data_IF_827240482732
#
_entry.id   IF_827240482732
#
_cell.length_a   1.000
_cell.length_b   1.000
_cell.length_c   1.000
_cell.angle_alpha   90.00
_cell.angle_beta   90.00
_cell.angle_gamma   90.00
#
_symmetry.space_group_name_H-M   'P 1'
#
loop_
_entity.id
_entity.type
_entity.pdbx_description
1 polymer ?
#
# COMPACT_ATOMS: atom_id res chain seq x y z
N UNK A 1 -9.17 -48.81 -20.67
CA UNK A 1 -9.92 -48.09 -19.45
C UNK A 1 -9.58 -46.77 -18.98
N UNK A 2 -9.87 -45.86 -19.99
CA UNK A 2 -9.15 -44.17 -19.86
C UNK A 2 -9.52 -43.69 -18.51
N UNK A 3 -8.69 -43.06 -17.80
CA UNK A 3 -8.45 -42.22 -17.06
C UNK A 3 -8.00 -41.26 -17.69
N UNK A 4 -8.69 -39.95 -18.42
CA UNK A 4 -8.46 -38.67 -18.95
C UNK A 4 -8.50 -37.71 -17.23
N UNK A 5 -7.55 -37.68 -17.04
CA UNK A 5 -7.21 -36.33 -16.52
C UNK A 5 -6.98 -35.42 -17.61
N UNK A 6 -8.08 -34.81 -17.24
CA UNK A 6 -7.91 -33.15 -18.70
C UNK A 6 -6.84 -32.22 -17.37
N UNK A 7 -5.75 -32.50 -18.37
CA UNK A 7 -4.89 -31.40 -18.13
C UNK A 7 -5.01 -30.21 -19.20
N UNK A 8 -5.32 -28.65 -18.52
CA UNK A 8 -5.79 -27.81 -18.82
C UNK A 8 -5.37 -27.81 -20.37
N UNK A 9 -6.04 -26.77 -21.19
CA UNK A 9 -5.71 -26.45 -22.82
C UNK A 9 -5.46 -25.29 -22.82
N UNK A 10 -4.27 -24.98 -23.63
CA UNK A 10 -4.24 -23.03 -23.28
C UNK A 10 -5.03 -22.74 -24.74
N UNK A 11 -5.58 -21.61 -24.84
CA UNK A 11 -5.97 -21.21 -25.77
C UNK A 11 -5.58 -20.01 -26.03
N UNK A 12 -5.23 -19.15 -27.31
CA UNK A 12 -4.35 -18.02 -27.57
C UNK A 12 -5.02 -16.87 -27.96
N UNK A 13 -5.26 -15.89 -27.73
CA UNK A 13 -5.94 -15.06 -28.61
C UNK A 13 -5.23 -14.41 -29.43
N UNK A 14 -6.29 -14.72 -30.77
CA UNK A 14 -5.65 -14.84 -32.06
C UNK A 14 -6.33 -13.33 -33.28
N UNK A 15 -7.00 -12.52 -32.24
CA UNK A 15 -7.45 -11.45 -33.20
C UNK A 15 -6.88 -10.03 -32.85
N UNK A 16 -6.52 -8.67 -33.37
CA UNK A 16 -5.59 -8.01 -32.99
C UNK A 16 -6.47 -6.57 -33.19
N UNK A 17 -7.61 -6.59 -33.87
CA UNK A 17 -8.44 -5.72 -33.75
C UNK A 17 -9.24 -5.72 -32.63
N UNK A 18 -9.12 -6.85 -31.83
CA UNK A 18 -10.42 -6.93 -30.37
C UNK A 18 -11.92 -7.51 -30.69
N UNK A 19 -12.69 -8.17 -30.30
CA UNK A 19 -13.66 -8.54 -30.04
C UNK A 19 -14.35 -9.17 -29.25
N UNK A 20 -15.68 -9.95 -29.19
CA UNK A 20 -16.21 -11.01 -28.18
C UNK A 20 -15.31 -12.17 -28.11
N UNK A 21 -15.35 -12.52 -26.26
CA UNK A 21 -14.25 -13.47 -25.78
C UNK A 21 -14.98 -14.43 -26.25
N UNK A 22 -16.33 -15.02 -26.38
CA UNK A 22 -17.25 -16.00 -26.82
C UNK A 22 -17.02 -16.28 -28.25
N UNK A 23 -16.21 -15.39 -29.53
CA UNK A 23 -16.31 -15.76 -30.66
C UNK A 23 -15.23 -16.86 -30.99
N UNK A 24 -15.42 -17.78 -31.09
CA UNK A 24 -14.44 -19.54 -31.29
C UNK A 24 -13.21 -19.04 -32.18
N UNK A 25 -13.30 -18.19 -33.18
CA UNK A 25 -12.59 -17.61 -34.55
C UNK A 25 -11.65 -16.48 -33.88
N UNK A 26 -12.08 -15.90 -32.64
CA UNK A 26 -10.90 -15.05 -31.99
C UNK A 26 -9.59 -16.09 -31.55
N UNK A 27 -9.63 -17.41 -31.02
CA UNK A 27 -9.29 -18.12 -30.10
C UNK A 27 -8.36 -19.21 -31.31
N UNK A 28 -6.60 -19.55 -30.66
CA UNK A 28 -6.74 -20.57 -31.23
C UNK A 28 -5.71 -21.91 -29.91
N UNK A 29 -5.96 -23.13 -30.24
CA UNK A 29 -7.01 -23.58 -31.29
C UNK A 29 -8.57 -23.02 -31.11
N UNK A 30 -9.19 -23.27 -32.67
CA UNK A 30 -10.41 -22.39 -33.02
C UNK A 30 -11.96 -23.04 -31.97
N UNK A 31 -11.23 -22.42 -30.19
CA UNK A 31 -12.44 -23.23 -29.36
C UNK A 31 -12.40 -21.92 -28.57
N UNK A 32 -13.90 -21.30 -27.84
CA UNK A 32 -13.46 -20.66 -26.76
C UNK A 32 -13.18 -21.38 -25.38
N UNK A 33 -12.08 -20.50 -24.65
CA UNK A 33 -11.76 -20.87 -23.29
C UNK A 33 -12.75 -21.45 -22.37
N UNK A 34 -12.81 -22.26 -21.62
CA UNK A 34 -13.75 -23.06 -20.01
C UNK A 34 -12.95 -22.32 -18.87
N UNK A 35 -14.02 -22.75 -18.00
CA UNK A 35 -12.82 -22.95 -16.60
C UNK A 35 -11.85 -24.27 -16.49
N UNK A 36 -11.40 -25.42 -17.72
CA UNK A 36 -10.47 -25.80 -17.50
C UNK A 36 -9.32 -25.69 -18.71
N UNK A 37 -9.53 -24.30 -18.97
CA UNK A 37 -8.19 -23.65 -20.02
C UNK A 37 -7.83 -23.19 -20.17
N UNK A 38 -6.72 -22.27 -20.09
CA UNK A 38 -5.84 -21.21 -20.03
C UNK A 38 -6.46 -20.21 -20.89
N UNK A 39 -6.45 -18.72 -20.84
CA UNK A 39 -6.51 -17.71 -21.69
C UNK A 39 -5.39 -17.09 -21.95
N UNK A 40 -4.64 -17.20 -23.15
CA UNK A 40 -3.22 -16.11 -23.34
C UNK A 40 -3.54 -15.34 -24.75
N UNK A 41 -3.01 -13.75 -24.18
CA UNK A 41 -3.21 -12.79 -24.71
C UNK A 41 -1.27 -12.94 -25.23
N UNK A 42 -0.81 -12.47 -26.16
CA UNK A 42 0.57 -12.38 -26.48
C UNK A 42 0.67 -11.81 -27.92
N UNK A 43 -0.03 -11.08 -28.56
CA UNK A 43 -0.17 -10.00 -30.11
C UNK A 43 0.95 -9.26 -29.97
N UNK A 44 1.32 -8.58 -28.97
CA UNK A 44 1.93 -7.62 -28.75
C UNK A 44 1.28 -6.14 -29.23
N UNK A 45 -0.05 -6.23 -28.78
CA UNK A 45 -0.81 -5.16 -29.90
C UNK A 45 -2.05 -4.89 -28.61
N UNK A 46 -2.69 -3.30 -29.04
CA UNK A 46 -3.71 -3.09 -28.05
C UNK A 46 -4.83 -3.35 -28.60
N UNK A 47 -5.67 -3.92 -27.83
CA UNK A 47 -6.95 -4.15 -28.50
C UNK A 47 -8.03 -4.07 -27.15
N UNK A 48 -9.51 -4.70 -27.48
CA UNK A 48 -10.90 -4.61 -26.18
C UNK A 48 -11.22 -5.83 -26.74
N UNK A 49 -11.56 -6.78 -26.10
CA UNK A 49 -12.46 -7.85 -25.36
C UNK A 49 -13.24 -7.72 -24.80
N UNK A 50 -14.42 -8.07 -25.49
CA UNK A 50 -16.09 -7.24 -25.09
C UNK A 50 -16.43 -8.98 -24.43
N UNK A 51 -17.48 -9.09 -23.45
CA UNK A 51 -18.12 -9.69 -22.95
C UNK A 51 -19.58 -10.18 -23.32
N UNK A 52 -20.10 -10.64 -24.08
CA UNK A 52 -21.80 -11.05 -24.29
C UNK A 52 -22.72 -11.61 -23.15
N UNK A 53 -21.75 -12.21 -22.20
CA UNK A 53 -22.24 -13.05 -20.73
C UNK A 53 -20.65 -13.25 -19.84
N UNK A 54 -21.42 -13.77 -19.15
CA UNK A 54 -20.52 -14.27 -17.99
C UNK A 54 -19.33 -15.42 -18.58
N UNK A 55 -18.24 -15.58 -18.45
CA UNK A 55 -17.31 -16.03 -18.82
C UNK A 55 -16.57 -17.07 -17.71
N UNK A 56 -15.68 -18.04 -18.00
CA UNK A 56 -14.97 -18.56 -16.83
C UNK A 56 -13.59 -19.32 -17.45
N UNK A 57 -12.51 -19.03 -17.14
CA UNK A 57 -11.27 -19.77 -16.89
C UNK A 57 -10.38 -20.29 -15.86
N UNK A 58 -9.20 -21.02 -15.98
CA UNK A 58 -9.08 -21.80 -15.29
C UNK A 58 -7.63 -20.84 -14.75
N UNK A 59 -6.82 -20.10 -16.01
CA UNK A 59 -5.78 -19.39 -15.82
C UNK A 59 -5.69 -18.08 -16.95
N UNK A 60 -5.57 -17.03 -17.13
CA UNK A 60 -5.01 -16.19 -17.94
C UNK A 60 -4.00 -15.55 -17.85
N UNK A 61 -2.69 -15.44 -18.96
CA UNK A 61 -1.35 -15.16 -19.12
C UNK A 61 -2.25 -13.65 -20.13
N UNK A 62 -1.60 -12.14 -19.64
CA UNK A 62 -1.26 -11.58 -20.73
C UNK A 62 0.51 -10.93 -20.65
N UNK A 63 0.69 -11.63 -21.83
CA UNK A 63 2.27 -11.37 -22.18
C UNK A 63 2.98 -10.24 -22.48
N UNK A 64 2.51 -10.12 -23.45
CA UNK A 64 3.14 -8.65 -24.05
C UNK A 64 2.10 -7.76 -24.86
N UNK A 65 1.06 -7.77 -24.33
CA UNK A 65 -0.57 -7.02 -24.78
C UNK A 65 -1.09 -5.92 -23.92
N UNK A 66 -1.65 -5.21 -24.86
CA UNK A 66 -2.29 -4.46 -23.99
C UNK A 66 -3.43 -4.66 -24.29
N UNK A 67 -4.54 -5.19 -23.23
CA UNK A 67 -5.72 -5.66 -23.34
C UNK A 67 -6.45 -5.10 -22.76
N UNK A 68 -7.78 -4.48 -23.09
CA UNK A 68 -8.82 -4.14 -22.46
C UNK A 68 -9.64 -5.42 -21.89
N UNK A 69 -10.54 -5.35 -21.04
CA UNK A 69 -11.50 -6.22 -21.05
C UNK A 69 -12.89 -5.26 -20.44
N UNK A 70 -13.77 -4.89 -21.64
CA UNK A 70 -15.49 -4.48 -21.13
C UNK A 70 -16.04 -5.60 -21.21
N UNK A 71 -15.99 -5.72 -19.80
CA UNK A 71 -16.98 -6.75 -19.28
C UNK A 71 -18.53 -6.72 -19.34
N UNK A 72 -19.25 -5.97 -19.29
CA UNK A 72 -20.55 -5.25 -19.91
C UNK A 72 -21.37 -5.35 -18.98
N UNK A 73 -21.11 -5.72 -17.95
CA UNK A 73 -21.35 -5.94 -16.74
C UNK A 73 -21.69 -7.29 -16.24
N UNK A 74 -20.81 -8.23 -17.07
CA UNK A 74 -20.64 -9.16 -16.77
C UNK A 74 -19.59 -9.87 -16.10
N UNK A 75 -19.77 -11.19 -15.49
CA UNK A 75 -18.66 -11.76 -14.47
C UNK A 75 -17.66 -12.48 -15.27
N UNK A 76 -16.57 -12.30 -14.95
CA UNK A 76 -14.94 -12.93 -15.53
C UNK A 76 -14.92 -13.61 -14.34
N UNK A 77 -14.66 -15.28 -14.22
CA UNK A 77 -14.35 -15.83 -13.31
C UNK A 77 -12.94 -16.75 -13.56
N UNK A 78 -11.93 -16.72 -12.49
CA UNK A 78 -10.44 -17.20 -13.09
C UNK A 78 -10.11 -18.07 -12.16
N UNK A 79 -10.21 -19.20 -12.13
CA UNK A 79 -10.28 -20.55 -11.10
C UNK A 79 -8.52 -20.34 -10.80
N UNK A 80 -7.84 -20.10 -11.04
CA UNK A 80 -6.25 -19.91 -10.61
C UNK A 80 -5.49 -18.85 -11.00
N UNK A 81 -4.25 -18.48 -11.29
CA UNK A 81 -3.16 -17.69 -11.15
C UNK A 81 -3.88 -16.41 -12.26
N UNK A 82 -4.02 -15.28 -12.36
CA UNK A 82 -3.64 -14.20 -13.59
C UNK A 82 -2.27 -13.90 -13.14
N UNK A 83 -1.31 -13.36 -14.44
CA UNK A 83 0.07 -13.18 -14.39
C UNK A 83 0.14 -11.97 -15.48
N UNK A 84 0.62 -11.17 -15.81
CA UNK A 84 0.63 -9.83 -16.36
C UNK A 84 2.06 -9.80 -16.19
N UNK A 85 2.58 -10.23 -17.51
CA UNK A 85 3.83 -10.14 -17.31
C UNK A 85 4.91 -11.57 -17.31
N UNK A 86 5.00 -12.30 -17.87
CA UNK A 86 5.19 -13.88 -17.01
C UNK A 86 7.08 -14.05 -17.13
N UNK A 87 7.33 -13.20 -18.47
CA UNK A 87 9.19 -13.58 -18.77
C UNK A 87 9.64 -12.27 -18.56
N UNK A 88 11.21 -12.08 -18.88
CA UNK A 88 12.32 -11.13 -19.23
C UNK A 88 11.23 -10.70 -20.24
N UNK A 89 11.33 -9.34 -20.70
CA UNK A 89 10.83 -8.38 -21.83
C UNK A 89 9.54 -8.58 -22.25
N UNK A 90 8.65 -9.43 -21.37
CA UNK A 90 7.53 -9.20 -21.68
C UNK A 90 7.09 -8.12 -20.80
N UNK A 91 5.75 -7.64 -21.78
CA UNK A 91 4.89 -6.19 -21.13
C UNK A 91 3.84 -6.04 -21.16
N UNK A 92 2.88 -7.06 -19.83
CA UNK A 92 1.63 -7.30 -19.84
C UNK A 92 0.31 -6.42 -19.36
N UNK A 93 -0.40 -5.63 -20.23
CA UNK A 93 -0.64 -4.70 -19.43
C UNK A 93 -2.34 -5.06 -19.69
N UNK A 94 -2.99 -5.31 -18.42
CA UNK A 94 -4.21 -5.60 -18.44
C UNK A 94 -5.16 -4.13 -17.88
N UNK A 95 -6.29 -3.67 -18.46
CA UNK A 95 -7.46 -2.67 -18.38
C UNK A 95 -8.47 -3.44 -18.15
N UNK A 96 -9.57 -3.38 -16.85
CA UNK A 96 -10.78 -3.99 -16.51
C UNK A 96 -12.08 -2.81 -16.49
N UNK A 97 -13.03 -2.73 -17.07
CA UNK A 97 -13.79 -1.95 -17.29
C UNK A 97 -15.01 -2.30 -16.89
N UNK A 98 -16.35 -1.68 -16.48
CA UNK A 98 -17.75 -2.53 -16.89
C UNK A 98 -18.43 -4.00 -16.40
N UNK A 99 -17.39 -4.30 -15.10
CA UNK A 99 -18.07 -5.44 -14.65
C UNK A 99 -16.97 -5.86 -13.48
N UNK A 100 -17.48 -7.10 -13.41
CA UNK A 100 -16.46 -7.88 -12.41
C UNK A 100 -15.62 -9.11 -12.91
N UNK A 101 -14.36 -9.18 -12.10
CA UNK A 101 -13.45 -10.27 -12.23
C UNK A 101 -13.27 -11.05 -10.83
N UNK A 102 -13.72 -12.18 -10.86
CA UNK A 102 -13.55 -13.00 -9.87
C UNK A 102 -12.13 -13.69 -9.93
N UNK A 103 -11.24 -13.67 -9.00
CA UNK A 103 -10.12 -13.83 -9.28
C UNK A 103 -9.41 -14.87 -7.66
N UNK A 104 -8.54 -15.74 -8.26
CA UNK A 104 -7.95 -16.06 -6.87
C UNK A 104 -6.31 -15.48 -6.72
N UNK A 105 -5.49 -15.40 -7.70
CA UNK A 105 -4.37 -14.60 -7.64
C UNK A 105 -3.70 -13.92 -8.85
N UNK A 106 -3.50 -12.70 -8.58
CA UNK A 106 -2.79 -11.50 -9.94
C UNK A 106 -1.38 -11.64 -9.35
N UNK A 107 -0.17 -12.06 -10.23
CA UNK A 107 1.20 -11.96 -10.29
C UNK A 107 1.25 -11.12 -11.77
N UNK A 108 2.05 -9.87 -10.75
CA UNK A 108 2.60 -8.53 -11.92
C UNK A 108 4.12 -8.71 -11.96
N UNK A 109 4.56 -8.67 -12.69
CA UNK A 109 6.06 -8.91 -13.12
C UNK A 109 6.61 -9.71 -12.25
N UNK A 110 6.16 -11.47 -13.22
CA UNK A 110 6.87 -12.74 -12.13
C UNK A 110 8.10 -12.96 -11.80
N UNK A 111 8.89 -12.35 -13.24
CA UNK A 111 10.26 -12.87 -13.43
C UNK A 111 10.68 -11.50 -13.63
N UNK A 112 12.42 -11.59 -13.28
CA UNK A 112 13.06 -10.86 -13.26
C UNK A 112 13.35 -10.25 -14.88
N UNK A 113 13.07 -8.41 -14.85
CA UNK A 113 12.80 -8.37 -16.37
C UNK A 113 11.29 -8.10 -17.04
N UNK A 114 10.60 -8.93 -16.72
CA UNK A 114 8.75 -8.77 -16.97
C UNK A 114 8.32 -8.03 -16.01
N UNK A 115 7.54 -7.25 -17.06
CA UNK A 115 6.63 -6.06 -16.30
C UNK A 115 4.98 -6.74 -16.55
N UNK A 116 4.90 -6.44 -15.73
CA UNK A 116 2.96 -6.53 -15.39
C UNK A 116 2.36 -5.27 -14.98
N UNK A 117 1.16 -5.02 -15.51
CA UNK A 117 -0.08 -3.85 -15.41
C UNK A 117 -1.49 -4.37 -15.26
N UNK A 118 -1.65 -4.03 -14.22
CA UNK A 118 -3.42 -4.14 -13.78
C UNK A 118 -4.15 -2.50 -13.80
N UNK A 119 -5.12 -2.42 -14.52
CA UNK A 119 -5.74 -1.12 -14.42
C UNK A 119 -7.57 -1.60 -13.89
N UNK A 120 -8.11 -0.96 -12.84
CA UNK A 120 -9.20 -1.13 -12.81
C UNK A 120 -9.83 -0.21 -12.12
N UNK A 121 -10.48 0.02 -13.38
CA UNK A 121 -11.10 1.22 -13.63
C UNK A 121 -12.94 1.87 -13.65
N UNK A 122 -13.92 2.32 -14.58
CA UNK A 122 -14.96 2.87 -14.70
C UNK A 122 -15.65 1.80 -14.78
N UNK A 123 -16.33 1.34 -13.56
CA UNK A 123 -17.78 0.14 -13.03
C UNK A 123 -17.28 -1.08 -12.78
N UNK A 124 -15.79 -1.36 -12.66
CA UNK A 124 -14.91 -2.47 -12.73
C UNK A 124 -15.15 -2.90 -11.41
N UNK A 125 -15.43 -3.92 -11.22
CA UNK A 125 -14.38 -4.76 -9.61
C UNK A 125 -13.60 -5.76 -10.32
N UNK A 126 -12.36 -5.77 -9.16
CA UNK A 126 -11.73 -7.00 -9.34
C UNK A 126 -11.44 -7.52 -8.18
N UNK A 127 -12.36 -8.76 -7.66
CA UNK A 127 -12.38 -9.38 -6.56
C UNK A 127 -11.95 -10.54 -6.17
N UNK A 128 -10.90 -10.79 -5.16
CA UNK A 128 -10.20 -12.17 -5.26
C UNK A 128 -9.57 -12.03 -3.07
N UNK A 129 -11.06 -12.58 -2.88
CA UNK A 129 -10.98 -12.74 -1.53
C UNK A 129 -10.45 -13.59 -0.88
N UNK A 130 -9.91 -14.04 -1.64
CA UNK A 130 -9.31 -15.58 -1.04
C UNK A 130 -7.27 -15.48 -1.14
N UNK A 131 -7.18 -14.65 -1.70
CA UNK A 131 -5.75 -14.89 -2.28
C UNK A 131 -5.04 -13.34 -1.85
N UNK A 132 -3.97 -13.25 -2.38
CA UNK A 132 -2.56 -11.77 -2.29
C UNK A 132 -2.46 -11.20 -3.66
N UNK A 133 -3.10 -10.16 -3.85
CA UNK A 133 -2.30 -9.05 -5.36
C UNK A 133 -0.99 -8.81 -4.95
N UNK A 134 -0.54 -9.63 -5.95
CA UNK A 134 1.53 -9.12 -5.99
C UNK A 134 1.35 -8.29 -7.18
N UNK A 135 1.57 -6.85 -6.72
CA UNK A 135 2.72 -6.41 -7.58
C UNK A 135 3.83 -5.71 -7.73
N UNK A 136 4.14 -6.29 -8.51
CA UNK A 136 5.81 -6.65 -9.01
C UNK A 136 6.75 -7.97 -8.11
N UNK A 137 6.31 -8.97 -8.27
CA UNK A 137 6.98 -9.94 -8.35
C UNK A 137 8.32 -10.26 -7.75
N UNK A 138 9.01 -10.67 -8.87
CA UNK A 138 10.35 -10.36 -9.37
C UNK A 138 11.01 -9.61 -10.27
N UNK A 139 10.29 -8.90 -10.87
CA UNK A 139 10.20 -7.69 -12.40
C UNK A 139 9.49 -6.69 -11.83
N UNK A 140 9.20 -6.23 -12.80
CA UNK A 140 7.93 -4.68 -12.46
C UNK A 140 6.44 -5.18 -12.67
N UNK A 141 5.64 -4.47 -11.64
CA UNK A 141 4.02 -4.49 -11.36
C UNK A 141 3.92 -3.29 -11.39
N UNK A 142 2.91 -2.42 -11.73
CA UNK A 142 1.78 -1.98 -11.45
C UNK A 142 0.42 -2.07 -11.72
N UNK A 143 0.19 -1.46 -10.21
CA UNK A 143 -1.53 -1.57 -10.26
C UNK A 143 -2.21 -0.23 -10.31
N UNK A 144 -3.14 0.10 -10.78
CA UNK A 144 -4.03 1.57 -10.76
C UNK A 144 -5.88 1.23 -10.46
N UNK A 145 -6.12 1.53 -9.43
CA UNK A 145 -7.28 1.88 -9.07
C UNK A 145 -7.88 3.30 -9.59
N UNK A 146 -8.68 3.16 -10.68
CA UNK A 146 -8.92 4.48 -10.82
C UNK A 146 -10.68 4.78 -10.98
N UNK A 147 -10.79 6.26 -11.25
CA UNK A 147 -12.40 6.01 -11.82
C UNK A 147 -13.58 5.88 -10.82
N UNK A 148 -13.89 4.88 -9.83
CA UNK A 148 -14.60 4.19 -9.13
C UNK A 148 -13.97 2.74 -9.49
N UNK A 149 -13.21 2.25 -9.43
CA UNK A 149 -13.06 0.98 -9.99
C UNK A 149 -12.63 0.53 -8.28
N UNK A 150 -13.05 -0.95 -7.94
CA UNK A 150 -13.14 -1.60 -6.73
C UNK A 150 -11.89 -2.58 -6.99
N UNK A 151 -11.05 -2.71 -5.97
CA UNK A 151 -10.17 -3.86 -5.84
C UNK A 151 -10.25 -4.48 -4.15
N UNK A 152 -10.77 -5.69 -4.29
CA UNK A 152 -10.64 -6.46 -2.93
C UNK A 152 -9.83 -7.97 -2.75
N UNK A 153 -8.80 -7.69 -1.85
CA UNK A 153 -7.64 -9.06 -1.45
C UNK A 153 -7.84 -9.42 -0.17
N UNK A 154 -7.40 -10.62 0.23
CA UNK A 154 -6.83 -10.49 1.57
C UNK A 154 -5.34 -10.16 2.10
N UNK A 155 -4.46 -10.16 0.78
CA UNK A 155 -3.41 -9.25 1.21
C UNK A 155 -2.85 -8.87 -0.16
N UNK A 156 -1.93 -8.13 0.53
CA UNK A 156 -1.20 -6.94 -0.65
C UNK A 156 0.19 -6.92 -0.84
N UNK A 157 0.82 -7.26 -1.72
CA UNK A 157 2.59 -7.32 -1.84
C UNK A 157 2.73 -6.27 -2.94
N UNK A 158 3.12 -5.31 -2.35
CA UNK A 158 3.81 -4.78 -3.58
C UNK A 158 5.49 -4.71 -3.76
N UNK A 159 6.21 -5.02 -4.86
CA UNK A 159 8.03 -5.51 -4.84
C UNK A 159 8.58 -6.80 -3.84
N UNK A 160 7.20 -7.71 -4.12
CA UNK A 160 7.57 -8.71 -3.23
C UNK A 160 9.16 -9.23 -2.73
N UNK A 161 9.49 -9.41 -3.79
CA UNK A 161 11.54 -10.34 -3.96
C UNK A 161 12.14 -9.16 -3.93
N UNK A 162 13.58 -9.25 -3.14
CA UNK A 162 14.41 -8.43 -3.71
C UNK A 162 14.75 -7.61 -5.20
N UNK A 163 15.09 -7.00 -5.55
CA UNK A 163 15.39 -5.95 -6.77
C UNK A 163 13.98 -6.04 -7.40
N UNK A 164 12.65 -6.56 -6.87
CA UNK A 164 11.20 -6.30 -7.84
C UNK A 164 11.32 -4.47 -7.94
N UNK A 165 10.47 -4.31 -8.71
CA UNK A 165 9.66 -3.04 -8.35
C UNK A 165 8.09 -3.34 -8.39
N UNK A 166 7.32 -2.27 -7.56
CA UNK A 166 6.03 -2.11 -7.53
C UNK A 166 5.65 -0.93 -7.36
N UNK A 167 4.78 -0.44 -8.19
CA UNK A 167 4.19 0.80 -7.89
C UNK A 167 2.31 0.49 -7.68
N UNK A 168 1.55 0.60 -7.06
CA UNK A 168 -0.19 1.05 -6.96
C UNK A 168 -0.15 2.55 -6.59
N UNK A 169 -1.05 2.77 -7.41
CA UNK A 169 -2.30 4.18 -7.46
C UNK A 169 -3.24 3.41 -7.06
N UNK A 170 -3.90 4.45 -5.77
CA UNK A 170 -5.53 4.30 -5.85
C UNK A 170 -6.25 5.93 -6.07
N UNK A 171 -6.68 6.00 -7.22
CA UNK A 171 -6.71 7.67 -7.12
C UNK A 171 -8.30 7.90 -7.92
N UNK A 172 -8.66 8.51 -7.55
CA UNK A 172 -9.97 9.10 -7.77
C UNK A 172 -11.19 8.99 -6.92
N UNK A 173 -12.33 9.96 -6.61
CA UNK A 173 -13.38 9.91 -5.36
C UNK A 173 -14.20 8.67 -5.82
N UNK A 174 -14.14 7.27 -4.57
CA UNK A 174 -14.75 6.16 -4.83
C UNK A 174 -13.49 4.94 -5.20
N UNK A 175 -12.81 5.38 -5.78
CA UNK A 175 -11.73 4.25 -6.34
C UNK A 175 -11.41 3.35 -4.68
N UNK A 176 -11.67 2.68 -4.43
CA UNK A 176 -11.04 1.37 -3.98
C UNK A 176 -10.51 0.31 -3.58
N UNK A 177 -9.28 0.17 -2.84
CA UNK A 177 -8.59 -0.77 -2.42
C UNK A 177 -8.49 -1.02 -1.32
N UNK A 178 -9.47 -2.81 -0.81
CA UNK A 178 -9.24 -3.19 0.55
C UNK A 178 -8.52 -4.39 0.63
N UNK A 179 -7.88 -4.58 1.87
CA UNK A 179 -7.21 -5.77 2.46
C UNK A 179 -7.62 -6.14 3.53
N UNK A 180 -8.30 -7.55 3.50
CA UNK A 180 -8.54 -7.84 4.79
C UNK A 180 -7.39 -8.14 5.25
N UNK A 181 -6.43 -8.57 5.32
CA UNK A 181 -5.11 -8.62 6.70
C UNK A 181 -3.86 -7.65 5.93
N UNK A 182 -2.76 -8.39 5.44
CA UNK A 182 -1.67 -7.23 5.37
C UNK A 182 -1.21 -6.71 3.81
N UNK A 183 -1.26 -5.79 4.20
CA UNK A 183 -0.34 -5.32 2.65
C UNK A 183 1.20 -5.03 3.04
N UNK A 184 1.72 -5.30 2.85
CA UNK A 184 3.28 -4.96 2.09
C UNK A 184 4.00 -4.28 1.31
N UNK A 185 4.35 -3.10 1.91
CA UNK A 185 5.00 -2.21 0.72
C UNK A 185 6.17 -1.84 0.62
N UNK A 186 7.38 -2.32 -0.34
CA UNK A 186 8.52 -2.38 -0.81
C UNK A 186 8.68 -4.22 0.30
N UNK A 187 8.48 -5.01 0.27
CA UNK A 187 8.36 -6.19 0.62
C UNK A 187 9.98 -6.66 1.18
N UNK A 188 10.26 -6.68 -0.17
CA UNK A 188 11.98 -7.22 -0.29
C UNK A 188 12.36 -6.63 -1.72
N UNK A 189 11.73 -5.71 -2.00
CA UNK A 189 12.54 -4.95 -3.15
C UNK A 189 11.64 -3.12 -3.50
N UNK A 190 11.85 -2.81 -4.12
CA UNK A 190 11.63 -0.91 -4.26
C UNK A 190 10.03 -0.75 -4.37
N UNK A 191 9.05 -0.63 -3.38
CA UNK A 191 7.29 -0.42 -3.22
C UNK A 191 7.56 0.75 -3.53
N UNK A 192 6.48 1.07 -4.21
CA UNK A 192 5.74 2.31 -4.03
C UNK A 192 4.15 2.91 -3.78
N UNK A 193 3.20 3.14 -2.97
CA UNK A 193 1.90 3.24 -2.85
C UNK A 193 1.70 4.62 -2.79
N UNK A 194 0.58 4.83 -3.65
CA UNK A 194 0.02 6.83 -3.67
C UNK A 194 -1.62 6.63 -3.81
N UNK A 195 -1.80 7.34 -2.08
CA UNK A 195 -3.32 7.12 -2.53
C UNK A 195 -4.04 8.61 -2.49
N UNK A 196 -4.77 9.11 -3.52
CA UNK A 196 -4.89 10.19 -4.14
C UNK A 196 -6.23 10.71 -4.76
N UNK A 197 -6.43 12.11 -4.57
CA UNK A 197 -7.84 12.30 -5.08
C UNK A 197 -9.16 12.25 -5.21
N UNK A 198 -8.98 11.37 -3.46
CA UNK A 198 -10.32 10.71 -3.07
C UNK A 198 -9.97 9.38 -2.93
N UNK A 199 -9.10 8.53 -3.73
CA UNK A 199 -9.23 7.62 -3.45
C UNK A 199 -8.85 7.05 -2.02
N UNK A 200 -9.57 5.54 -1.48
CA UNK A 200 -9.17 5.06 -0.63
C UNK A 200 -8.75 3.57 -0.48
N UNK A 201 -7.76 3.42 0.54
CA UNK A 201 -7.05 2.16 0.84
C UNK A 201 -7.29 1.91 2.16
N UNK A 202 -8.08 0.35 2.06
CA UNK A 202 -7.92 -0.14 3.93
C UNK A 202 -7.21 -1.34 3.87
N UNK A 203 -6.77 -1.60 5.13
CA UNK A 203 -6.00 -3.28 5.10
C UNK A 203 -5.97 -3.17 6.95
N UNK A 204 -5.72 -4.25 7.39
CA UNK A 204 -5.92 -4.84 8.85
C UNK A 204 -4.60 -4.59 9.15
N UNK A 205 -3.26 -4.71 8.82
CA UNK A 205 -2.49 -4.27 9.06
C UNK A 205 -1.36 -4.02 7.74
N UNK A 206 -0.81 -2.65 7.60
CA UNK A 206 0.22 -2.56 6.71
C UNK A 206 1.98 -2.35 7.10
N UNK A 207 2.57 -2.66 6.76
CA UNK A 207 4.35 -2.57 7.15
C UNK A 207 4.57 -1.85 5.83
N UNK A 208 5.69 -1.17 5.70
CA UNK A 208 6.57 0.04 4.76
C UNK A 208 7.80 -0.53 5.03
N UNK A 209 8.66 -1.30 4.26
CA UNK A 209 10.13 -1.95 4.15
C UNK A 209 10.16 -2.96 4.94
N UNK A 210 9.71 -4.43 4.96
CA UNK A 210 9.28 -5.43 5.72
C UNK A 210 10.58 -5.76 5.75
N UNK A 211 11.14 -6.50 5.03
CA UNK A 211 12.78 -6.87 5.17
C UNK A 211 13.32 -6.29 5.06
N UNK A 212 15.10 -6.59 5.15
CA UNK A 212 16.62 -5.56 5.49
C UNK A 212 16.60 -5.21 3.70
N UNK A 213 16.29 -5.78 2.97
CA UNK A 213 16.55 -4.59 1.49
C UNK A 213 15.31 -4.16 1.27
N UNK A 214 14.32 -4.35 1.82
CA UNK A 214 12.61 -3.60 1.18
C UNK A 214 12.88 -2.34 1.51
N UNK A 215 12.50 -1.12 0.58
CA UNK A 215 12.26 0.21 0.46
C UNK A 215 11.28 0.45 0.05
N UNK A 216 10.64 1.62 0.84
CA UNK A 216 8.86 1.81 0.84
C UNK A 216 8.51 3.37 0.63
N UNK A 217 7.84 3.04 -0.62
CA UNK A 217 7.34 4.61 -0.61
C UNK A 217 5.83 4.92 -0.10
N UNK A 218 4.94 5.05 1.11
CA UNK A 218 3.50 5.47 1.13
C UNK A 218 3.22 6.99 1.04
N UNK A 219 2.22 7.10 -0.08
CA UNK A 219 2.08 8.57 -0.41
C UNK A 219 0.42 8.65 -0.15
N UNK A 220 -0.40 9.61 0.88
CA UNK A 220 -1.73 9.77 0.97
C UNK A 220 -1.89 11.15 1.23
N UNK A 221 -2.49 12.10 -0.29
CA UNK A 221 -2.19 13.14 -0.59
C UNK A 221 -3.63 13.78 -1.85
N UNK A 222 -3.76 14.53 -0.88
CA UNK A 222 -5.39 15.22 -1.26
C UNK A 222 -6.53 15.14 -0.74
N UNK A 223 -7.75 15.69 -0.60
CA UNK A 223 -8.54 15.90 0.49
C UNK A 223 -9.37 14.18 0.13
N UNK A 224 -9.77 13.93 1.19
CA UNK A 224 -10.60 12.71 2.09
C UNK A 224 -9.92 11.40 0.84
N UNK A 225 -8.75 12.13 0.29
CA UNK A 225 -7.83 10.57 -0.21
C UNK A 225 -7.50 10.20 1.52
N UNK A 226 -7.61 8.57 1.62
CA UNK A 226 -7.40 7.93 2.99
C UNK A 226 -6.50 6.76 3.26
N UNK A 227 -6.27 6.27 3.89
CA UNK A 227 -5.11 5.11 4.50
C UNK A 227 -5.58 4.19 5.73
N UNK A 228 -7.04 3.73 5.83
CA UNK A 228 -7.25 3.07 7.13
C UNK A 228 -6.92 1.84 7.50
N UNK A 229 -5.82 1.85 8.51
CA UNK A 229 -5.30 0.77 8.97
C UNK A 229 -5.56 0.09 10.59
N UNK A 230 -6.59 -0.87 10.26
CA UNK A 230 -7.42 -1.24 11.65
C UNK A 230 -6.56 -2.06 12.79
N UNK A 231 -5.35 -2.35 12.44
CA UNK A 231 -4.48 -2.84 13.69
C UNK A 231 -3.22 -1.57 13.73
N UNK A 232 -2.00 -2.26 13.31
CA UNK A 232 -0.60 -2.02 12.86
C UNK A 232 -0.44 -1.21 11.66
N UNK A 233 0.43 -0.05 11.61
CA UNK A 233 0.93 0.57 10.42
C UNK A 233 2.26 0.92 11.42
N UNK A 234 3.09 -0.17 10.73
CA UNK A 234 4.86 0.05 10.36
C UNK A 234 5.50 0.11 9.44
N UNK A 235 6.08 1.55 9.79
CA UNK A 235 6.85 2.12 8.72
C UNK A 235 8.25 2.11 8.87
N UNK A 236 9.24 1.20 8.22
CA UNK A 236 10.57 0.57 8.45
C UNK A 236 10.57 -0.29 9.34
N UNK A 237 10.04 -1.49 8.73
CA UNK A 237 10.05 -3.30 9.74
C UNK A 237 11.89 -3.41 9.43
N UNK A 238 11.87 -4.48 8.94
CA UNK A 238 13.40 -4.78 8.54
C UNK A 238 14.17 -3.30 8.03
N UNK A 239 13.43 -2.90 6.79
CA UNK A 239 14.02 -2.35 5.86
C UNK A 239 13.92 -0.64 5.93
N UNK A 240 13.99 -0.03 4.98
CA UNK A 240 13.46 1.52 4.53
C UNK A 240 11.87 1.88 4.53
N UNK A 241 10.83 2.32 5.15
CA UNK A 241 10.27 3.05 5.13
C UNK A 241 9.98 4.52 4.78
N UNK A 242 8.84 5.10 4.20
CA UNK A 242 8.19 6.18 4.05
C UNK A 242 6.96 6.53 4.33
N UNK A 243 5.99 7.37 4.99
CA UNK A 243 4.58 7.38 5.23
C UNK A 243 4.74 9.12 5.17
N UNK A 244 3.92 9.79 3.58
CA UNK A 244 3.87 10.99 3.43
C UNK A 244 2.40 10.99 3.24
N UNK A 245 1.85 12.03 4.51
CA UNK A 245 0.58 12.53 4.64
C UNK A 245 0.36 14.12 4.26
N UNK A 246 -0.08 14.44 2.96
CA UNK A 246 0.09 15.71 2.25
C UNK A 246 -1.01 16.18 1.83
N UNK A 247 -1.32 17.63 1.83
CA UNK A 247 -2.24 17.88 0.98
C UNK A 247 -3.62 18.05 1.71
N UNK A 248 -4.11 17.34 3.08
CA UNK A 248 -5.56 16.93 3.43
C UNK A 248 -5.76 15.63 3.28
N UNK A 249 -4.68 14.63 2.97
CA UNK A 249 -4.56 13.11 2.89
C UNK A 249 -4.88 12.72 4.66
N UNK A 250 -5.73 11.53 4.98
CA UNK A 250 -5.85 11.52 6.32
C UNK A 250 -5.58 9.99 6.47
N UNK A 251 -4.72 9.24 7.56
CA UNK A 251 -4.32 8.06 7.06
C UNK A 251 -4.76 7.90 9.17
N UNK A 252 -5.50 6.70 9.54
CA UNK A 252 -5.60 5.94 10.94
C UNK A 252 -4.77 4.80 11.03
N UNK A 253 -4.90 4.62 12.14
CA UNK A 253 -3.98 3.30 13.04
C UNK A 253 -4.26 3.08 14.33
N UNK A 254 -4.20 1.62 14.76
CA UNK A 254 -4.43 1.46 16.45
C UNK A 254 -3.41 1.58 16.56
N UNK A 255 -2.05 1.16 16.14
CA UNK A 255 -0.71 1.41 16.42
C UNK A 255 0.25 1.77 15.26
N UNK A 256 0.74 2.72 15.50
CA UNK A 256 1.76 3.52 14.50
C UNK A 256 3.25 3.01 14.87
N UNK A 257 4.16 2.77 14.14
CA UNK A 257 5.19 2.47 14.17
C UNK A 257 6.37 2.81 13.61
N UNK A 258 7.61 3.68 13.64
CA UNK A 258 8.37 3.90 12.65
C UNK A 258 9.93 3.57 13.71
N UNK A 259 10.33 2.80 12.23
CA UNK A 259 11.64 2.27 12.79
C UNK A 259 11.26 0.97 14.05
N UNK A 260 10.29 0.01 13.59
CA UNK A 260 9.68 -1.02 14.00
C UNK A 260 10.57 -1.87 14.74
N UNK A 261 11.38 -2.50 13.72
CA UNK A 261 12.62 -3.64 14.46
C UNK A 261 14.19 -2.80 14.74
N UNK A 262 14.65 -3.86 14.81
CA UNK A 262 16.72 -3.84 14.58
C UNK A 262 16.97 -3.54 13.38
N UNK A 263 17.35 -2.24 13.32
CA UNK A 263 18.06 -2.16 12.07
C UNK A 263 17.22 -0.89 10.82
N UNK A 264 15.57 -1.33 10.81
CA UNK A 264 14.61 -0.76 10.52
C UNK A 264 14.71 0.93 10.72
N UNK A 265 14.50 1.39 9.47
CA UNK A 265 14.15 3.17 9.40
C UNK A 265 13.19 3.42 8.30
N UNK A 266 12.66 3.77 9.60
CA UNK A 266 10.69 4.73 9.46
C UNK A 266 11.21 6.13 9.35
N UNK A 267 10.44 6.72 8.66
CA UNK A 267 9.55 8.22 8.37
C UNK A 267 8.75 8.32 8.38
N UNK A 268 7.98 9.51 9.02
CA UNK A 268 6.65 9.83 8.87
C UNK A 268 6.50 10.58 8.63
N UNK A 269 5.75 11.59 7.64
CA UNK A 269 5.53 13.11 7.61
C UNK A 269 4.33 13.16 7.45
N UNK A 270 3.64 14.31 8.32
CA UNK A 270 2.85 14.93 8.03
C UNK A 270 2.74 16.08 8.19
N UNK A 271 2.06 16.99 6.52
CA UNK A 271 2.76 18.17 5.90
C UNK A 271 1.29 18.94 5.38
N UNK A 272 1.27 20.37 5.65
CA UNK A 272 -0.12 20.78 5.09
C UNK A 272 -1.68 20.85 5.99
N UNK A 273 -2.24 21.50 5.52
CA UNK A 273 -3.58 21.39 6.58
C UNK A 273 -4.24 20.70 6.28
N UNK A 274 -5.41 20.02 7.30
CA UNK A 274 -6.23 19.14 7.76
C UNK A 274 -5.55 18.04 6.96
N UNK A 275 -4.19 17.67 6.96
CA UNK A 275 -3.13 16.37 6.32
C UNK A 275 -3.32 16.13 7.77
N UNK A 276 -3.69 14.46 8.06
CA UNK A 276 -3.67 13.87 9.38
C UNK A 276 -3.34 12.51 9.85
N UNK A 277 -2.68 12.04 10.75
CA UNK A 277 -2.32 10.99 11.16
C UNK A 277 -3.15 11.21 12.89
N UNK A 278 -4.14 9.56 12.74
CA UNK A 278 -4.60 9.80 13.86
C UNK A 278 -4.61 8.20 14.54
N UNK A 279 -3.82 7.95 15.48
CA UNK A 279 -3.55 6.85 16.18
C UNK A 279 -4.30 6.38 17.41
N UNK A 280 -5.05 5.13 17.57
CA UNK A 280 -6.26 5.08 18.69
C UNK A 280 -5.31 4.61 20.02
N UNK A 281 -4.12 4.02 19.67
CA UNK A 281 -3.86 3.49 20.88
C UNK A 281 -2.33 3.74 21.56
N UNK A 282 -1.49 3.30 20.07
CA UNK A 282 0.13 3.72 20.54
C UNK A 282 0.78 4.05 19.19
N UNK A 283 1.66 5.45 19.84
CA UNK A 283 2.45 5.89 18.50
C UNK A 283 3.86 5.79 19.01
N UNK A 284 4.83 5.18 18.38
CA UNK A 284 6.03 4.69 18.44
C UNK A 284 7.26 5.35 17.43
N UNK A 285 8.00 6.38 18.03
CA UNK A 285 8.85 6.80 16.83
C UNK A 285 10.03 6.02 17.11
N UNK A 286 11.07 5.32 16.45
CA UNK A 286 12.55 4.59 17.24
C UNK A 286 11.75 3.42 18.02
N UNK A 287 10.99 2.61 17.66
CA UNK A 287 10.49 1.64 18.36
C UNK A 287 12.06 0.66 18.86
N UNK A 288 12.27 0.28 17.89
CA UNK A 288 13.35 -0.46 18.02
C UNK A 288 14.34 -1.08 17.10
N UNK A 289 14.12 0.15 16.09
CA UNK A 289 15.37 0.71 15.38
C UNK A 289 15.25 2.37 15.17
N UNK A 290 16.01 2.99 14.07
CA UNK A 290 15.31 4.19 13.53
C UNK A 290 14.32 5.05 13.13
N UNK A 291 13.50 5.94 14.17
CA UNK A 291 12.35 6.16 13.58
C UNK A 291 12.50 7.90 13.32
N UNK A 292 11.85 8.59 12.88
CA UNK A 292 11.55 10.50 12.51
C UNK A 292 10.20 10.24 12.68
N UNK A 293 9.58 11.46 12.94
CA UNK A 293 8.14 11.74 12.85
C UNK A 293 8.73 13.59 12.36
N UNK A 294 7.79 13.68 11.31
CA UNK A 294 7.83 15.29 11.22
C UNK A 294 6.02 15.86 10.92
N UNK A 295 5.85 16.78 11.63
CA UNK A 295 4.53 17.54 11.82
C UNK A 295 4.76 18.83 11.09
N UNK A 296 4.55 19.62 10.06
CA UNK A 296 4.30 20.46 9.75
C UNK A 296 3.56 21.51 8.83
N UNK A 297 3.43 22.88 8.26
CA UNK A 297 2.52 23.39 7.84
C UNK A 297 1.57 23.28 7.72
N UNK A 298 0.59 23.19 9.07
CA UNK A 298 -0.89 22.82 9.58
C UNK A 298 -1.11 21.47 9.52
N UNK A 299 -0.06 20.37 9.69
CA UNK A 299 -0.28 18.98 9.78
C UNK A 299 -0.54 18.48 11.10
N UNK A 300 -1.42 17.56 11.39
CA UNK A 300 -2.16 17.64 12.49
C UNK A 300 -1.47 15.78 12.68
N UNK A 301 -1.03 15.23 14.50
CA UNK A 301 -0.90 14.13 14.75
C UNK A 301 -1.63 13.72 15.92
N UNK A 302 -2.57 12.68 16.47
CA UNK A 302 -3.24 12.57 17.19
C UNK A 302 -3.04 11.15 18.45
N UNK A 303 -2.44 10.79 18.84
CA UNK A 303 -2.83 9.32 19.64
C UNK A 303 -3.47 9.51 21.07
N UNK A 304 -4.82 8.60 20.54
CA UNK A 304 -5.62 8.64 21.75
C UNK A 304 -5.42 7.63 23.17
N UNK A 305 -3.94 7.70 22.97
CA UNK A 305 -3.46 7.27 24.67
C UNK A 305 -2.50 7.24 24.47
N UNK A 306 -1.17 6.41 24.21
CA UNK A 306 0.10 6.85 23.85
C UNK A 306 1.29 7.11 23.23
N UNK A 307 2.00 8.22 23.37
CA UNK A 307 2.98 8.06 22.45
C UNK A 307 4.96 8.05 22.76
N UNK A 308 5.85 7.47 22.55
CA UNK A 308 6.97 7.33 22.82
C UNK A 308 7.70 7.35 21.78
N UNK A 309 8.89 8.12 22.02
CA UNK A 309 10.38 8.73 21.09
C UNK A 309 11.71 7.62 21.65
N UNK A 310 12.36 6.36 20.95
CA UNK A 310 13.13 5.90 21.49
C UNK A 310 12.99 4.81 22.57
N UNK A 311 12.17 4.01 22.28
CA UNK A 311 11.54 3.06 22.98
C UNK A 311 12.58 1.94 23.57
N UNK A 312 13.31 0.80 22.95
CA UNK A 312 13.86 -0.34 23.12
C UNK A 312 15.29 0.51 23.17
N UNK A 313 16.70 -0.40 23.87
CA UNK A 313 17.52 0.14 24.23
C UNK A 313 18.87 0.09 22.07
N UNK A 314 19.65 1.36 22.00
CA UNK A 314 19.99 0.87 20.45
C UNK A 314 19.23 1.81 19.95
N UNK A 315 18.03 1.91 20.00
CA UNK A 315 16.65 2.60 19.06
C UNK A 315 16.95 4.24 19.16
N UNK A 316 16.72 4.80 18.40
CA UNK A 316 16.51 6.28 18.30
C UNK A 316 15.24 6.88 17.58
N UNK A 317 14.70 7.73 18.44
CA UNK A 317 13.47 8.38 18.09
C UNK A 317 13.65 10.07 17.52
N UNK A 318 12.70 10.56 17.14
CA UNK A 318 12.92 11.59 16.37
C UNK A 318 11.71 12.62 15.92
N UNK A 319 11.36 13.19 16.86
CA UNK A 319 10.00 13.97 16.57
C UNK A 319 10.36 15.61 16.44
N UNK A 320 10.06 16.36 15.08
CA UNK A 320 9.61 17.09 14.39
C UNK A 320 8.71 18.27 14.65
N UNK A 321 8.12 18.98 15.62
CA UNK A 321 6.75 19.73 15.15
C UNK A 321 6.82 21.12 14.54
N UNK A 322 6.63 21.20 13.59
CA UNK A 322 7.15 22.87 13.06
C UNK A 322 6.79 23.73 12.15
N UNK A 323 6.15 25.16 12.81
CA UNK A 323 5.05 25.62 11.94
C UNK A 323 3.90 25.95 12.80
N UNK A 324 3.33 27.09 12.14
CA UNK A 324 2.44 27.36 12.39
C UNK A 324 0.94 26.55 11.81
N UNK A 325 0.08 25.87 13.14
CA UNK A 325 -1.29 25.52 13.33
C UNK A 325 -0.90 23.96 13.09
N UNK A 326 0.92 23.28 13.36
CA UNK A 326 1.31 22.32 13.48
C UNK A 326 0.84 21.60 14.66
N UNK A 327 0.42 20.39 14.94
CA UNK A 327 -0.15 20.20 16.10
C UNK A 327 0.46 18.71 16.76
N UNK A 328 1.01 18.20 17.09
CA UNK A 328 1.19 16.66 18.06
C UNK A 328 0.50 16.99 19.51
N UNK A 329 -0.73 15.70 19.02
CA UNK A 329 -1.56 15.74 20.56
C UNK A 329 -1.86 13.93 21.28
N UNK A 330 -1.57 14.23 22.41
CA UNK A 330 -1.09 12.50 23.19
C UNK A 330 -2.14 12.66 24.58
N UNK A 331 -2.98 11.48 24.42
CA UNK A 331 -3.99 11.75 25.64
C UNK A 331 -3.76 11.10 27.19
N UNK A 332 -3.03 10.46 27.12
CA UNK A 332 -2.61 9.83 28.34
C UNK A 332 -1.02 10.05 28.65
N UNK A 333 -0.20 9.27 27.94
CA UNK A 333 1.03 9.52 28.42
C UNK A 333 2.07 9.76 27.23
N UNK A 334 2.42 10.37 27.25
CA UNK A 334 4.26 11.00 26.02
C UNK A 334 5.18 10.41 26.96
N UNK A 335 6.27 9.42 26.59
CA UNK A 335 7.55 9.68 26.83
C UNK A 335 8.61 10.16 25.82
N UNK A 336 9.72 11.05 26.28
CA UNK A 336 10.97 11.27 24.88
C UNK A 336 12.02 9.91 25.61
N UNK A 337 12.75 9.58 25.26
CA UNK A 337 13.75 8.63 25.08
C UNK A 337 13.22 7.58 26.75
N UNK A 338 12.54 6.71 26.23
CA UNK A 338 12.59 5.35 27.13
C UNK A 338 13.27 4.46 27.42
N UNK A 339 14.00 3.55 26.55
CA UNK A 339 15.35 3.03 27.18
C UNK A 339 16.57 3.53 25.85
N UNK A 340 15.66 3.91 24.74
CA UNK A 340 16.59 4.66 23.22
C UNK A 340 17.09 5.85 23.55
N UNK A 341 17.56 6.58 22.32
CA UNK A 341 17.82 7.41 21.91
C UNK A 341 16.46 8.68 21.73
N UNK A 342 15.66 9.42 22.37
CA UNK A 342 14.27 10.25 22.32
C UNK A 342 15.44 11.84 22.03
N UNK A 343 14.39 12.72 20.81
CA UNK A 343 14.35 14.04 20.67
C UNK A 343 12.93 14.19 20.09
N UNK A 344 12.40 15.04 21.14
CA UNK A 344 11.29 16.23 20.57
C UNK A 344 11.52 17.92 20.25
N UNK A 345 11.30 18.08 18.82
CA UNK A 345 12.00 19.82 18.71
C UNK A 345 10.82 20.36 18.57
N UNK A 346 10.61 21.57 18.53
CA UNK A 346 8.75 22.69 18.77
C UNK A 346 9.81 23.20 18.03
N UNK A 347 9.12 23.79 16.79
CA UNK A 347 9.67 25.31 16.44
C UNK A 347 8.06 25.94 15.10
N UNK A 348 8.31 26.84 15.22
CA UNK A 348 7.49 28.05 14.00
C UNK A 348 6.24 27.86 14.51
N UNK A 349 5.63 28.25 16.12
CA UNK A 349 4.47 27.96 16.22
C UNK A 349 3.68 26.81 16.24
N UNK A 350 4.62 25.81 16.51
CA UNK A 350 3.81 24.62 16.04
C UNK A 350 2.98 24.32 18.07
N UNK A 351 2.00 23.35 17.85
CA UNK A 351 1.81 23.26 19.56
C UNK A 351 1.58 21.58 19.52
N UNK A 352 2.59 21.09 21.07
CA UNK A 352 2.09 20.01 21.38
C UNK A 352 1.41 19.86 23.02
N UNK A 353 0.42 19.05 23.13
CA UNK A 353 -0.21 18.71 24.06
C UNK A 353 -0.34 17.41 24.41
N UNK A 354 0.36 17.28 25.63
CA UNK A 354 0.29 16.33 26.69
C UNK A 354 -0.06 16.03 28.21
N UNK A 355 -0.97 14.77 28.34
CA UNK A 355 -1.01 15.34 29.93
C UNK A 355 0.13 14.85 31.06
N UNK A 356 0.70 13.65 30.68
CA UNK A 356 2.37 13.17 31.98
C UNK A 356 2.69 13.40 30.69
N UNK A 357 4.48 13.68 31.05
CA UNK A 357 5.07 13.41 30.37
C UNK A 357 6.52 12.88 30.47
N UNK A 358 7.26 11.99 30.08
CA UNK A 358 8.67 11.21 30.75
C UNK A 358 9.40 11.52 30.15
N UNK A 359 10.65 12.47 30.42
CA UNK A 359 11.85 12.63 29.72
C UNK A 359 13.08 11.70 30.18
N UNK A 360 13.53 11.02 29.41
CA UNK A 360 14.63 10.02 29.88
C UNK A 360 14.47 8.98 30.81
N UNK A 361 13.90 8.15 31.10
CA UNK A 361 13.68 7.00 32.20
C UNK A 361 14.13 6.22 32.45
N UNK A 362 15.40 5.58 31.57
CA UNK A 362 16.22 4.36 31.75
C UNK A 362 17.38 4.70 31.07
N UNK A 363 18.05 5.50 29.87
CA UNK A 363 19.31 5.80 29.22
C UNK A 363 20.74 6.50 29.30
N UNK A 364 21.40 5.99 28.99
CA UNK A 364 22.44 7.14 29.16
C UNK A 364 22.95 8.28 28.23
N UNK A 365 22.54 8.26 27.26
CA UNK A 365 22.56 9.28 26.15
C UNK A 365 21.76 10.67 25.91
N UNK A 366 22.00 11.36 25.20
CA UNK A 366 22.11 13.10 25.16
C UNK A 366 20.42 13.43 24.74
N UNK A 367 20.11 14.16 25.17
CA UNK A 367 18.67 14.46 25.61
C UNK A 367 18.12 15.28 25.43
N UNK A 368 17.27 16.29 24.41
CA UNK A 368 16.94 17.39 24.44
C UNK A 368 15.29 17.61 23.89
N UNK A 369 14.42 18.80 24.55
CA UNK A 369 13.09 18.88 24.16
C UNK A 369 13.13 20.49 23.76
N UNK A 370 13.81 20.55 22.79
CA UNK A 370 14.59 22.20 22.42
C UNK A 370 12.77 22.76 21.96
N UNK A 371 12.57 23.86 22.80
CA UNK A 371 11.92 24.24 22.45
C UNK A 371 12.24 26.21 22.07
N UNK A 372 11.57 26.26 20.99
CA UNK A 372 12.29 27.53 19.98
C UNK A 372 11.52 28.18 18.73
N UNK A 373 11.52 29.61 18.51
CA UNK A 373 10.66 30.43 17.39
C UNK A 373 9.35 30.86 18.59
N UNK A 374 8.89 31.94 17.92
CA UNK A 374 7.92 32.79 18.70
C UNK A 374 6.51 31.85 18.50
N UNK A 375 5.92 31.89 19.76
CA UNK A 375 4.35 31.28 19.90
C UNK A 375 4.31 29.85 19.69
N UNK A 376 5.53 28.66 19.63
CA UNK A 376 5.88 27.64 19.89
C UNK A 376 5.02 27.52 21.28
N UNK A 377 4.45 25.82 21.66
CA UNK A 377 3.87 25.53 23.04
C UNK A 377 3.88 24.14 23.35
N UNK A 378 4.46 23.93 24.17
CA UNK A 378 4.22 22.27 25.03
C UNK A 378 3.41 22.67 26.22
N UNK A 379 2.06 22.00 26.04
CA UNK A 379 1.74 22.39 27.21
C UNK A 379 1.26 20.89 27.91
N UNK A 380 1.65 20.86 29.10
CA UNK A 380 1.24 19.72 29.76
C UNK A 380 0.15 20.02 30.67
N UNK A 381 -1.08 19.17 30.72
CA UNK A 381 -2.49 19.16 31.03
C UNK A 381 -2.48 18.37 33.09
N UNK A 382 -1.06 17.10 33.38
CA UNK A 382 -0.58 17.09 34.38
C UNK A 382 0.50 16.96 35.00
N UNK A 383 0.89 17.22 35.97
CA UNK A 383 2.66 17.46 36.10
C UNK A 383 3.23 15.88 36.33
N UNK A 384 4.63 16.09 35.91
CA UNK A 384 5.89 15.38 36.04
C UNK A 384 5.93 13.94 36.89
N UNK A 385 6.09 12.73 36.24
CA UNK A 385 6.46 11.83 37.50
C UNK A 385 8.01 12.24 37.11
N UNK A 386 8.94 12.17 38.09
CA UNK A 386 10.45 12.49 38.31
C UNK A 386 10.69 11.25 38.27
#
# INVERSE_FOLDING_TARGET
>A
MALTELTAGDRFWINPAGGPFETTTNWNPQAVPTAADNAIFDLDSAYTVTFAGDADTLGVSVLTDDVTWDLGSHTYTLGDVTVLGEAADDAGHLTVVNGTVEGRTVSMGRTLGGEGSLTVSTGATWNHPLSTMVVGRNGAGALTVEDGGTVNSTSGEIARDNGATGQATVTGATSTWTIDNYLYVGQGGDGELTVSAGGSVSADSVTAGEDATGLAAIEVTGANSSLDVAQRLAVGGDGTGTLSVLAGGSVTADIADAGFATGGSGSITVNGADSTLAVDNLLQIGRDGQGQLTVSNGGTVTSAFKARLGVLEGSSGNATISGSGSTLVVADFFSVGSNGGGNLTISGGAHVTTPVSEIGKNAPATRTAPLTGARSTWHQTARVAL
#
